data_IF_631938364722
#
_entry.id   IF_631938364722
#
_cell.length_a   1.000
_cell.length_b   1.000
_cell.length_c   1.000
_cell.angle_alpha   90.00
_cell.angle_beta   90.00
_cell.angle_gamma   90.00
#
_symmetry.space_group_name_H-M   'P 1'
#
loop_
_entity.id
_entity.type
_entity.pdbx_description
1 polymer ?
#
# COMPACT_ATOMS: atom_id res chain seq x y z
N UNK A 1 -14.47 13.94 43.14
CA UNK A 1 -15.21 13.72 42.04
C UNK A 1 -14.90 13.81 40.81
N UNK A 2 -14.26 13.04 40.24
CA UNK A 2 -14.08 11.83 39.43
C UNK A 2 -14.26 12.19 38.07
N UNK A 3 -13.00 11.62 37.11
CA UNK A 3 -12.96 12.10 35.93
C UNK A 3 -13.29 10.79 34.70
N UNK A 4 -14.20 11.78 33.93
CA UNK A 4 -14.37 10.38 32.58
C UNK A 4 -13.48 10.68 31.69
N UNK A 5 -12.76 9.77 31.56
CA UNK A 5 -12.04 9.36 30.28
C UNK A 5 -12.81 8.77 29.07
N UNK A 6 -12.75 9.33 28.10
CA UNK A 6 -13.65 9.02 27.11
C UNK A 6 -12.80 7.41 26.18
N UNK A 7 -13.51 6.82 26.62
CA UNK A 7 -12.75 5.75 26.21
C UNK A 7 -12.26 5.32 24.67
N UNK A 8 -11.05 5.26 24.76
CA UNK A 8 -10.32 4.65 23.74
C UNK A 8 -10.60 3.24 23.44
N UNK A 9 -11.37 3.01 22.30
CA UNK A 9 -11.91 1.78 21.79
C UNK A 9 -10.04 1.01 21.52
N UNK A 10 -9.39 0.39 22.72
CA UNK A 10 -8.28 -0.31 22.00
C UNK A 10 -8.63 -1.41 21.21
N UNK A 11 -8.55 -1.54 19.92
CA UNK A 11 -8.44 -2.81 19.58
C UNK A 11 -7.49 -3.67 19.64
N UNK A 12 -7.75 -4.77 21.01
CA UNK A 12 -6.93 -5.84 20.52
C UNK A 12 -6.29 -6.45 19.80
N UNK A 13 -5.36 -6.23 19.11
CA UNK A 13 -4.36 -6.92 18.20
C UNK A 13 -3.52 -8.16 18.68
N UNK A 14 -4.24 -9.21 18.58
CA UNK A 14 -4.01 -10.37 18.88
C UNK A 14 -2.55 -10.72 18.14
N UNK A 15 -1.82 -10.99 18.51
CA UNK A 15 -0.39 -11.45 17.88
C UNK A 15 -0.20 -12.92 18.32
N UNK A 16 -0.90 -13.69 17.85
CA UNK A 16 -0.16 -15.56 18.30
C UNK A 16 0.21 -16.33 16.70
N UNK A 17 0.10 -15.43 15.39
CA UNK A 17 0.47 -16.54 14.50
C UNK A 17 2.06 -16.51 14.06
N UNK A 18 3.19 -15.67 15.21
CA UNK A 18 4.35 -15.95 14.89
C UNK A 18 5.45 -16.94 15.20
N UNK A 19 4.89 -18.49 14.98
CA UNK A 19 5.29 -19.78 15.54
C UNK A 19 5.99 -20.28 14.34
N UNK A 20 5.48 -20.87 13.00
CA UNK A 20 5.34 -21.67 11.94
C UNK A 20 5.47 -21.33 10.74
N UNK A 21 6.16 -19.96 10.70
CA UNK A 21 6.87 -19.53 8.85
C UNK A 21 7.97 -18.05 9.04
N UNK A 22 8.71 -18.46 8.45
CA UNK A 22 9.53 -17.12 8.71
C UNK A 22 8.93 -15.55 8.56
N UNK A 23 7.89 -15.46 8.75
CA UNK A 23 6.71 -14.65 8.30
C UNK A 23 7.34 -13.10 9.28
N UNK A 24 7.75 -11.84 8.41
CA UNK A 24 8.61 -10.49 8.59
C UNK A 24 7.46 -10.23 9.90
N UNK A 25 7.96 -9.94 10.82
CA UNK A 25 7.88 -8.99 11.98
C UNK A 25 7.05 -7.81 11.14
N UNK A 26 5.71 -7.05 12.07
CA UNK A 26 5.47 -5.84 11.86
C UNK A 26 6.55 -4.49 11.15
N UNK A 27 7.46 -4.69 11.92
CA UNK A 27 8.33 -3.37 12.02
C UNK A 27 9.37 -3.32 10.94
N UNK A 28 9.91 -5.17 10.47
CA UNK A 28 10.67 -5.03 9.54
C UNK A 28 9.73 -5.23 7.75
N UNK A 29 8.44 -5.20 8.14
CA UNK A 29 7.55 -4.68 6.78
C UNK A 29 7.56 -3.55 6.49
N UNK A 30 7.56 -2.74 7.35
CA UNK A 30 7.47 -1.09 7.32
C UNK A 30 8.89 -0.84 7.07
N UNK A 31 9.79 -1.24 7.78
CA UNK A 31 11.33 -0.89 7.15
C UNK A 31 11.60 -1.26 5.75
N UNK A 32 10.96 -2.49 5.38
CA UNK A 32 11.15 -2.99 3.98
C UNK A 32 10.40 -2.31 3.41
N UNK A 33 9.25 -1.62 3.48
CA UNK A 33 8.38 -0.57 2.68
C UNK A 33 8.90 0.39 2.66
N UNK A 34 9.40 0.83 3.32
CA UNK A 34 10.22 2.73 3.59
C UNK A 34 11.66 2.35 2.58
N UNK A 35 12.46 1.48 3.05
CA UNK A 35 12.99 1.74 1.93
C UNK A 35 13.24 1.47 0.54
N UNK A 36 11.72 0.62 -0.19
CA UNK A 36 11.78 0.77 -0.81
C UNK A 36 10.15 1.83 -2.04
N UNK A 37 9.44 2.08 -0.82
CA UNK A 37 9.06 3.36 -0.98
C UNK A 37 9.42 4.46 0.07
N UNK A 38 10.00 5.58 -0.23
CA UNK A 38 10.41 6.29 0.56
C UNK A 38 9.18 7.38 0.55
N UNK A 39 7.78 7.19 0.22
CA UNK A 39 6.54 8.40 0.34
C UNK A 39 5.94 7.72 0.91
N UNK A 40 6.05 6.11 1.78
CA UNK A 40 5.12 5.58 3.08
C UNK A 40 5.94 6.18 4.45
N UNK A 41 4.81 7.30 4.53
CA UNK A 41 4.98 7.51 5.59
C UNK A 41 4.96 6.61 7.06
N UNK A 42 4.96 6.37 8.16
CA UNK A 42 4.94 5.82 9.67
C UNK A 42 3.78 5.86 9.77
N UNK A 43 3.14 7.01 9.70
CA UNK A 43 1.66 7.33 10.13
C UNK A 43 0.06 7.10 9.48
N UNK A 44 0.92 6.54 7.80
CA UNK A 44 0.24 5.95 6.79
C UNK A 44 -0.07 4.21 7.41
N UNK A 45 0.96 3.20 7.29
CA UNK A 45 1.29 2.31 7.76
C UNK A 45 0.96 2.07 9.02
N UNK A 46 0.65 2.66 10.29
CA UNK A 46 0.23 2.58 11.46
C UNK A 46 -1.19 1.67 11.29
N UNK A 47 -1.91 2.65 10.44
CA UNK A 47 -3.49 1.73 10.39
C UNK A 47 -3.65 0.52 9.76
N UNK A 48 -2.51 -0.12 9.21
CA UNK A 48 -2.40 -1.14 8.11
C UNK A 48 -2.46 -2.68 8.84
N UNK A 49 -2.56 -3.62 8.82
CA UNK A 49 -2.84 -4.70 9.33
C UNK A 49 -1.48 -5.74 8.72
N UNK A 50 -1.18 -6.80 9.46
CA UNK A 50 0.99 -6.98 9.03
C UNK A 50 0.38 -8.06 7.37
N UNK A 51 -0.92 -8.58 7.44
CA UNK A 51 -1.65 -9.01 6.23
C UNK A 51 -1.12 -8.21 4.87
N UNK A 52 -2.35 -7.04 5.16
CA UNK A 52 -1.61 -5.72 4.25
C UNK A 52 -0.45 -5.02 4.02
N UNK A 53 0.00 -5.26 5.40
CA UNK A 53 1.54 -5.07 4.81
C UNK A 53 2.11 -5.74 3.50
N UNK A 54 2.35 -6.84 3.92
CA UNK A 54 2.57 -7.63 3.37
C UNK A 54 2.25 -7.75 1.71
N UNK A 55 0.87 -7.69 1.55
CA UNK A 55 0.21 -7.44 0.53
C UNK A 55 1.20 -6.01 -0.83
N UNK A 56 1.04 -4.56 0.35
CA UNK A 56 1.58 -3.94 -0.70
C UNK A 56 2.94 -4.36 -0.38
N UNK A 57 3.70 -4.63 0.09
CA UNK A 57 5.35 -5.45 -0.21
C UNK A 57 5.35 -6.00 -1.60
N UNK A 58 4.42 -7.21 -1.84
CA UNK A 58 4.12 -8.14 -2.66
C UNK A 58 4.49 -6.91 -4.22
N UNK A 59 2.97 -6.26 -3.78
CA UNK A 59 2.24 -5.37 -5.29
C UNK A 59 3.63 -4.51 -5.94
N UNK A 60 4.60 -3.49 -4.22
CA UNK A 60 5.50 -3.00 -4.57
C UNK A 60 6.76 -3.53 -5.50
N UNK A 61 6.89 -4.57 -5.07
CA UNK A 61 7.96 -6.25 -5.88
C UNK A 61 7.50 -6.11 -7.50
N UNK A 62 6.08 -6.21 -7.54
CA UNK A 62 5.48 -6.11 -9.40
C UNK A 62 5.56 -4.97 -9.68
N UNK A 63 5.58 -3.89 -9.28
CA UNK A 63 5.51 -2.69 -10.11
C UNK A 63 6.92 -2.26 -10.16
N UNK A 64 7.87 -2.48 -9.51
CA UNK A 64 9.19 -2.20 -9.42
C UNK A 64 9.81 -3.37 -10.65
N UNK A 65 9.40 -4.22 -10.77
CA UNK A 65 9.85 -5.25 -12.51
C UNK A 65 9.75 -4.31 -13.38
N UNK A 66 10.80 -3.98 -13.96
CA UNK A 66 10.77 -3.56 -15.31
C UNK A 66 10.01 -4.23 -15.81
N UNK A 67 8.83 -3.04 -16.61
CA UNK A 67 7.36 -3.91 -18.03
C UNK A 67 8.75 -3.81 -18.73
N UNK A 68 8.11 -5.30 -19.16
CA UNK A 68 8.89 -5.90 -20.04
C UNK A 68 9.16 -5.29 -20.90
N UNK A 69 10.13 -5.10 -22.35
CA UNK A 69 10.53 -3.97 -22.96
C UNK A 69 9.82 -4.64 -24.23
N UNK A 70 8.42 -3.56 -24.26
CA UNK A 70 7.17 -4.29 -25.41
C UNK A 70 5.57 -3.77 -23.90
N UNK A 71 5.73 -3.52 -22.72
CA UNK A 71 4.73 -3.24 -22.15
C UNK A 71 4.33 -2.07 -22.29
N UNK A 72 4.76 -1.22 -23.48
CA UNK A 72 4.33 -0.07 -23.97
C UNK A 72 2.82 -0.11 -24.15
N UNK A 73 1.74 1.08 -23.79
CA UNK A 73 0.51 0.83 -24.17
C UNK A 73 0.77 1.32 -25.78
N UNK A 74 0.65 0.58 -26.92
CA UNK A 74 0.26 0.33 -28.28
C UNK A 74 -0.84 0.48 -28.37
N UNK A 75 -1.23 2.19 -28.61
CA UNK A 75 -2.18 3.26 -29.03
C UNK A 75 -2.32 2.44 -31.06
N UNK A 76 -3.71 2.01 -31.34
CA UNK A 76 -4.20 1.75 -32.67
C UNK A 76 -3.50 3.46 -32.88
N UNK A 77 -2.88 3.51 -34.65
CA UNK A 77 -2.85 5.14 -34.94
C UNK A 77 -3.92 5.56 -35.13
N UNK A 78 -4.85 4.92 -35.24
CA UNK A 78 -6.30 5.92 -35.57
C UNK A 78 -7.06 6.30 -34.35
N UNK A 79 -6.36 6.54 -33.32
CA UNK A 79 -7.27 6.86 -31.71
C UNK A 79 -6.37 8.26 -31.55
N UNK A 80 -7.03 9.86 -31.63
CA UNK A 80 -6.53 10.98 -31.40
C UNK A 80 -5.71 10.88 -29.74
N UNK A 81 -4.66 11.72 -30.03
CA UNK A 81 -4.08 11.38 -29.16
C UNK A 81 -4.74 12.37 -27.42
N UNK A 82 -5.78 13.63 -28.03
CA UNK A 82 -6.42 14.33 -27.15
C UNK A 82 -7.72 14.95 -28.13
N UNK A 83 -9.02 14.19 -26.97
CA UNK A 83 -10.12 14.84 -27.16
C UNK A 83 -10.52 15.88 -26.45
N UNK A 84 -10.95 16.49 -27.52
CA UNK A 84 -11.55 17.93 -26.34
C UNK A 84 -13.10 17.65 -26.15
N UNK A 85 -13.77 17.63 -25.33
CA UNK A 85 -15.76 17.59 -25.42
C UNK A 85 -15.93 19.33 -25.92
N UNK A 86 -16.75 19.66 -26.53
CA UNK A 86 -17.43 20.27 -27.61
C UNK A 86 -18.26 21.14 -26.26
N UNK A 87 -18.28 22.42 -26.19
CA UNK A 87 -18.82 22.85 -25.02
C UNK A 87 -20.68 22.62 -26.06
N UNK A 88 -21.75 22.78 -25.03
CA UNK A 88 -22.91 23.01 -25.50
C UNK A 88 -23.32 23.95 -25.36
N UNK A 89 -23.77 24.83 -26.22
CA UNK A 89 -24.41 25.68 -26.02
C UNK A 89 -26.02 25.98 -25.74
#
# INVERSE_FOLDING_TARGET
>A
MVAEAAAAATLTFDTDADRMSPSLSREQLVDRIRRVNPTATPSRLEGFTVDALRLYLDHLAVTLTPRAAGAGWLRPGDTPAIMTREPRD
#
